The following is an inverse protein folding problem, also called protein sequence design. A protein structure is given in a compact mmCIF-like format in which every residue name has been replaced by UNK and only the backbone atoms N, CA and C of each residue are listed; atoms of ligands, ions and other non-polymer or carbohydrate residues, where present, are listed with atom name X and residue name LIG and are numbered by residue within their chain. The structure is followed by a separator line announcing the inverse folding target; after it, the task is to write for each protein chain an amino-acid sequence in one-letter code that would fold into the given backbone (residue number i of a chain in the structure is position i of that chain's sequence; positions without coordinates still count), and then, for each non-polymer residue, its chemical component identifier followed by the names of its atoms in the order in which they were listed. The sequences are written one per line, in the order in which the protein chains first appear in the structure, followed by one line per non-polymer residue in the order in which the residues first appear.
data_IF_194265197450
#
_entry.id   IF_194265197450
#
_cell.length_a   1.000
_cell.length_b   1.000
_cell.length_c   1.000
_cell.angle_alpha   90.00
_cell.angle_beta   90.00
_cell.angle_gamma   90.00
#
_symmetry.space_group_name_H-M   'P 1'
#
loop_
_entity.id
_entity.type
_entity.pdbx_description
1 polymer ?
#
# COMPACT_ATOMS: atom_id res chain seq x y z
N UNK A 1 55.61 -0.94 -0.16
CA UNK A 1 55.50 -0.39 -1.36
C UNK A 1 54.46 -1.77 -1.68
N UNK A 2 54.19 -2.89 -1.29
CA UNK A 2 53.41 -3.91 -1.97
C UNK A 2 51.65 -3.66 -1.51
N UNK A 3 51.95 -3.14 0.15
CA UNK A 3 50.19 -2.66 0.71
C UNK A 3 49.18 -1.51 -0.28
N UNK A 4 49.95 -0.87 -0.23
CA UNK A 4 48.99 0.33 -1.26
C UNK A 4 48.66 -0.47 -2.69
N UNK A 5 49.69 -0.91 -3.67
CA UNK A 5 48.90 -1.04 -5.12
C UNK A 5 48.35 -2.17 -4.46
N UNK A 6 48.02 -3.27 -3.61
CA UNK A 6 47.26 -4.35 -3.19
C UNK A 6 45.87 -3.35 -2.59
N UNK A 7 45.36 -2.35 -2.20
CA UNK A 7 44.51 -1.34 -1.52
C UNK A 7 44.07 -1.20 -3.03
N UNK A 8 44.65 -0.33 -3.82
CA UNK A 8 44.22 -0.03 -4.95
C UNK A 8 43.41 -0.93 -6.32
N UNK A 9 44.13 -2.11 -6.41
CA UNK A 9 43.71 -3.37 -6.93
C UNK A 9 42.34 -3.71 -6.60
N UNK A 10 42.16 -3.79 -4.57
CA UNK A 10 40.98 -4.07 -4.26
C UNK A 10 39.68 -3.01 -4.63
N UNK A 11 39.89 -1.77 -4.06
CA UNK A 11 39.30 -0.29 -4.61
C UNK A 11 38.79 -0.50 -6.10
N UNK A 12 39.54 -0.88 -6.66
CA UNK A 12 39.31 -1.02 -8.70
C UNK A 12 38.18 -1.85 -8.70
N UNK A 13 38.60 -3.19 -8.45
CA UNK A 13 37.82 -4.20 -8.26
C UNK A 13 36.75 -3.79 -7.94
N UNK A 14 36.66 -3.49 -6.53
CA UNK A 14 34.64 -3.58 -6.16
C UNK A 14 34.60 -2.10 -6.51
N UNK A 15 35.38 -1.31 -7.41
CA UNK A 15 34.13 -0.22 -8.28
C UNK A 15 33.75 -1.20 -9.62
N UNK A 16 34.39 -1.51 -10.09
CA UNK A 16 34.26 -2.51 -11.54
C UNK A 16 32.74 -3.49 -11.07
N UNK A 17 32.53 -4.10 -10.01
CA UNK A 17 31.72 -4.82 -9.08
C UNK A 17 30.55 -4.42 -9.06
N UNK A 18 30.32 -2.76 -8.55
CA UNK A 18 29.83 -1.72 -7.93
C UNK A 18 29.17 -1.63 -9.54
N UNK A 19 29.98 -1.03 -10.40
CA UNK A 19 29.50 -0.75 -12.05
C UNK A 19 28.49 -1.68 -12.53
N UNK A 20 28.53 -2.81 -12.48
CA UNK A 20 28.11 -3.83 -13.09
C UNK A 20 26.70 -4.43 -12.68
N UNK A 21 27.05 -4.51 -11.14
CA UNK A 21 26.30 -4.97 -10.34
C UNK A 21 24.67 -3.48 -10.55
N UNK A 22 25.24 -2.08 -10.50
CA UNK A 22 24.80 -0.61 -10.72
C UNK A 22 23.75 -1.08 -11.97
N UNK A 23 24.13 -1.25 -13.40
CA UNK A 23 23.81 -1.49 -14.45
C UNK A 23 22.95 -2.63 -14.58
N UNK A 24 23.50 -3.92 -14.40
CA UNK A 24 22.14 -5.15 -13.92
C UNK A 24 21.07 -4.60 -13.50
N UNK A 25 21.04 -4.22 -12.40
CA UNK A 25 20.08 -4.16 -11.49
C UNK A 25 19.02 -2.40 -12.08
N UNK A 26 19.68 -1.50 -13.18
CA UNK A 26 19.35 -0.18 -13.29
C UNK A 26 17.80 0.02 -13.22
N UNK A 27 17.16 -0.93 -13.69
CA UNK A 27 15.71 -1.31 -13.83
C UNK A 27 14.60 -1.60 -12.64
N UNK A 28 15.68 -1.92 -12.09
CA UNK A 28 14.93 -2.65 -10.76
C UNK A 28 14.93 -1.08 -9.70
N UNK A 29 16.29 -0.85 -9.61
CA UNK A 29 16.53 0.35 -8.75
C UNK A 29 15.75 1.85 -9.73
N UNK A 30 15.30 2.22 -10.44
CA UNK A 30 15.15 3.13 -11.13
C UNK A 30 13.36 2.88 -10.82
N UNK A 31 12.82 1.57 -10.70
CA UNK A 31 11.41 1.63 -10.14
C UNK A 31 11.07 1.64 -8.90
N UNK A 32 12.24 0.97 -7.78
CA UNK A 32 12.17 1.50 -6.62
C UNK A 32 12.70 2.80 -6.18
N UNK A 33 13.55 4.10 -7.04
CA UNK A 33 13.88 5.14 -6.96
C UNK A 33 12.49 5.74 -6.94
N UNK A 34 11.59 5.40 -7.99
CA UNK A 34 10.14 6.17 -8.42
C UNK A 34 9.55 5.79 -7.14
N UNK A 35 9.11 4.43 -6.81
CA UNK A 35 8.46 4.05 -5.33
C UNK A 35 8.91 5.17 -3.98
N UNK A 36 10.51 5.00 -3.97
CA UNK A 36 11.01 6.32 -2.79
C UNK A 36 10.61 7.62 -3.06
N UNK A 37 10.62 8.22 -4.16
CA UNK A 37 10.42 8.98 -4.63
C UNK A 37 8.65 9.79 -4.53
N UNK A 38 7.85 9.01 -4.85
CA UNK A 38 6.56 9.16 -4.44
C UNK A 38 6.21 9.03 -2.56
N UNK A 39 7.18 7.84 -2.02
CA UNK A 39 7.02 7.94 -0.71
C UNK A 39 7.39 9.05 0.01
N UNK A 40 8.49 9.54 -0.70
CA UNK A 40 9.51 10.37 0.20
C UNK A 40 8.70 11.84 0.48
N UNK A 41 7.05 12.24 -1.05
CA UNK A 41 7.23 13.22 -0.93
C UNK A 41 5.76 13.50 0.23
N UNK A 42 5.60 12.03 0.57
CA UNK A 42 4.33 12.03 1.96
C UNK A 42 4.84 12.04 2.97
N UNK A 43 5.97 11.46 3.21
CA UNK A 43 6.80 11.50 4.45
C UNK A 43 7.75 12.29 4.51
N UNK A 44 7.93 13.44 3.59
CA UNK A 44 9.00 14.50 3.96
C UNK A 44 10.10 15.01 4.87
N UNK A 45 9.39 14.89 5.88
CA UNK A 45 9.85 14.83 7.36
C UNK A 45 10.45 13.90 8.43
N UNK A 46 9.92 13.03 7.99
CA UNK A 46 10.50 11.82 8.68
C UNK A 46 11.75 11.27 7.88
N UNK A 47 11.87 11.27 6.71
CA UNK A 47 13.16 10.88 5.57
C UNK A 47 14.02 11.94 5.92
N UNK A 48 14.07 12.72 6.16
CA UNK A 48 14.79 14.23 6.00
C UNK A 48 15.71 13.78 7.63
N UNK A 49 14.42 13.59 8.85
CA UNK A 49 15.08 13.56 10.10
C UNK A 49 15.23 12.17 10.27
N UNK A 50 15.43 11.08 9.58
CA UNK A 50 16.08 9.73 9.91
C UNK A 50 17.61 9.84 9.16
N UNK A 51 17.49 10.62 7.82
CA UNK A 51 18.85 10.57 7.11
C UNK A 51 19.48 12.08 7.96
N UNK A 52 19.37 12.83 8.31
CA UNK A 52 20.08 13.61 9.46
C UNK A 52 20.38 12.74 10.64
N UNK A 53 19.88 11.58 11.37
CA UNK A 53 20.28 10.90 12.58
C UNK A 53 21.58 10.03 11.93
N UNK A 54 21.49 9.76 11.12
CA UNK A 54 22.18 8.32 10.31
C UNK A 54 23.58 9.35 9.94
N UNK A 55 23.37 10.46 9.29
CA UNK A 55 24.99 10.85 8.99
C UNK A 55 25.61 11.61 10.31
N UNK A 56 24.81 11.90 11.20
CA UNK A 56 25.45 12.51 13.05
C UNK A 56 25.78 10.61 13.08
N UNK A 57 25.08 10.16 13.07
CA UNK A 57 26.00 8.76 14.05
C UNK A 57 27.16 8.19 13.27
N UNK A 58 27.47 8.27 12.06
CA UNK A 58 28.23 7.92 11.13
C UNK A 58 29.61 8.91 11.89
N UNK A 59 29.66 10.41 11.78
CA UNK A 59 30.44 11.58 12.20
C UNK A 59 30.84 10.82 13.81
N UNK A 60 29.83 10.83 13.99
CA UNK A 60 30.18 10.35 15.66
C UNK A 60 31.21 9.20 15.95
N UNK A 61 30.89 8.14 15.32
CA UNK A 61 31.68 7.21 15.09
C UNK A 61 32.97 6.87 14.73
N UNK A 62 32.83 7.78 13.62
CA UNK A 62 34.51 8.12 12.89
C UNK A 62 35.02 9.00 14.10
N UNK A 63 34.63 9.60 14.54
CA UNK A 63 35.55 11.00 15.53
C UNK A 63 36.09 9.93 16.53
N UNK A 64 34.87 8.56 17.12
CA UNK A 64 35.78 7.99 18.72
C UNK A 64 36.56 7.39 18.00
N UNK A 65 36.57 6.93 16.60
CA UNK A 65 37.80 6.01 15.81
C UNK A 65 39.31 6.77 15.69
N UNK A 66 38.73 8.04 15.60
CA UNK A 66 40.38 8.50 15.41
C UNK A 66 40.58 9.50 16.62
N UNK A 67 39.99 9.25 17.82
CA UNK A 67 40.60 9.77 18.78
C UNK A 67 40.71 8.43 20.24
N UNK A 68 40.67 6.97 19.87
CA UNK A 68 41.26 6.07 20.49
C UNK A 68 42.11 5.15 19.47
N UNK A 69 43.21 5.66 19.24
CA UNK A 69 43.41 4.66 18.05
C UNK A 69 44.38 3.61 18.38
N UNK A 70 44.37 2.77 19.42
CA UNK A 70 44.92 1.80 19.75
C UNK A 70 44.42 0.47 19.34
N UNK A 71 42.50 0.69 19.98
CA UNK A 71 41.55 -0.31 19.82
C UNK A 71 41.38 -0.29 18.48
N UNK A 72 41.47 0.55 17.39
CA UNK A 72 40.81 0.91 16.23
C UNK A 72 40.40 -0.03 15.21
N UNK A 73 40.64 -0.92 15.16
CA UNK A 73 40.46 -1.68 13.99
C UNK A 73 39.37 -2.71 14.52
N UNK A 74 39.03 -3.05 15.98
CA UNK A 74 38.51 -3.85 16.66
C UNK A 74 36.91 -3.36 16.51
N UNK A 75 36.99 -2.10 17.23
CA UNK A 75 35.87 -0.84 17.07
C UNK A 75 34.90 -0.47 15.97
N UNK A 76 36.33 -0.03 14.99
CA UNK A 76 35.56 -0.21 13.44
C UNK A 76 34.52 -1.25 12.81
N UNK A 77 35.16 -2.99 12.86
CA UNK A 77 34.65 -3.94 12.91
C UNK A 77 32.84 -3.87 13.52
N UNK A 78 33.30 -3.58 14.79
CA UNK A 78 31.87 -3.53 15.91
C UNK A 78 31.03 -3.17 15.27
N UNK A 79 31.58 -1.53 15.06
CA UNK A 79 30.58 -0.66 14.52
C UNK A 79 30.04 -0.94 13.23
N UNK A 80 30.47 -1.31 11.88
CA UNK A 80 30.32 -1.51 10.93
C UNK A 80 29.16 -3.00 11.36
N UNK A 81 29.64 -3.73 11.84
CA UNK A 81 28.76 -4.90 12.11
C UNK A 81 26.96 -4.31 12.53
N UNK A 82 27.37 -3.70 13.63
CA UNK A 82 26.44 -2.68 14.00
C UNK A 82 25.01 -2.09 13.76
N UNK A 83 26.12 -1.79 12.53
CA UNK A 83 25.28 -0.74 11.33
C UNK A 83 24.33 -1.44 10.72
N UNK A 84 24.71 -2.33 9.95
CA UNK A 84 24.78 -3.66 9.23
C UNK A 84 23.27 -4.18 9.49
N UNK A 85 23.97 -4.73 10.80
CA UNK A 85 22.60 -5.28 11.82
C UNK A 85 21.32 -4.50 11.90
N UNK A 86 21.38 -3.35 12.09
CA UNK A 86 20.35 -2.30 12.40
C UNK A 86 19.43 -2.26 10.95
N UNK A 87 20.71 -2.07 9.99
CA UNK A 87 19.96 -1.60 8.66
C UNK A 87 19.14 -2.90 7.96
N UNK A 88 19.83 -3.99 8.46
CA UNK A 88 18.96 -5.38 8.02
C UNK A 88 17.83 -5.70 8.66
N UNK A 89 17.39 -5.02 10.00
CA UNK A 89 16.28 -5.37 10.55
C UNK A 89 15.38 -3.87 10.15
N UNK A 90 16.20 -2.55 10.23
CA UNK A 90 14.54 -1.42 9.29
C UNK A 90 14.42 -2.22 8.30
N UNK A 91 15.58 -2.92 7.04
CA UNK A 91 14.99 -3.25 5.98
C UNK A 91 13.93 -4.60 5.74
N UNK A 92 14.55 -5.62 6.54
CA UNK A 92 13.35 -6.37 6.97
C UNK A 92 11.67 -6.28 7.86
N UNK A 93 12.02 -5.41 8.64
CA UNK A 93 10.57 -4.52 9.11
C UNK A 93 10.22 -3.53 7.90
N UNK A 94 10.75 -2.84 7.32
CA UNK A 94 9.81 -2.00 5.90
C UNK A 94 9.30 -2.96 4.99
N UNK A 95 10.57 -4.39 4.64
CA UNK A 95 9.16 -5.50 3.53
C UNK A 95 8.38 -6.13 4.11
N UNK A 96 8.65 -6.20 5.50
CA UNK A 96 7.61 -7.01 6.26
C UNK A 96 6.11 -5.76 6.13
N UNK A 97 6.62 -4.55 6.68
CA UNK A 97 5.22 -3.90 7.08
C UNK A 97 4.38 -3.03 5.60
N UNK A 98 5.78 -3.37 4.27
CA UNK A 98 5.53 -2.69 2.98
C UNK A 98 4.17 -3.89 2.11
N UNK A 99 4.20 -5.09 2.48
CA UNK A 99 3.13 -5.56 2.16
C UNK A 99 2.70 -4.98 1.29
N UNK A 100 1.86 -5.23 0.29
CA UNK A 100 0.93 -4.56 -0.88
C UNK A 100 -0.44 -5.23 -0.28
N UNK A 101 -1.58 -4.34 -0.20
CA UNK A 101 -3.08 -4.52 0.10
C UNK A 101 -3.55 -5.66 -0.65
N UNK A 102 -3.54 -7.11 0.65
CA UNK A 102 -4.02 -8.27 0.24
C UNK A 102 -5.43 -8.44 -0.85
N UNK A 103 -6.08 -7.21 -0.63
CA UNK A 103 -7.25 -7.06 -0.72
C UNK A 103 -7.47 -5.85 -1.65
N UNK A 104 -8.22 -5.87 -2.80
CA UNK A 104 -7.86 -4.22 -3.60
C UNK A 104 -9.97 -4.28 -3.57
N UNK A 105 -10.84 -3.30 -3.40
CA UNK A 105 -12.22 -3.22 -3.52
C UNK A 105 -12.21 -1.85 -4.49
N UNK A 106 -13.14 -2.51 -5.42
CA UNK A 106 -13.71 -1.47 -6.25
C UNK A 106 -15.06 -1.78 -6.73
N UNK A 107 -15.90 -0.35 -6.80
CA UNK A 107 -17.76 -0.49 -7.50
C UNK A 107 -17.78 -0.25 -8.78
N UNK A 108 -18.78 -0.38 -9.40
CA UNK A 108 -19.19 -0.26 -10.27
C UNK A 108 -20.88 0.08 -10.64
N UNK A 109 -21.41 0.05 -11.87
CA UNK A 109 -22.94 0.43 -11.99
C UNK A 109 -23.41 -0.80 -12.51
N UNK A 110 -24.77 -1.29 -12.76
CA UNK A 110 -25.63 -1.70 -13.58
C UNK A 110 -27.13 -1.11 -13.29
N UNK A 111 -27.62 -1.29 -14.98
CA UNK A 111 -29.12 -0.73 -15.05
C UNK A 111 -29.53 -2.08 -14.96
N UNK A 112 -30.64 -2.82 -14.83
CA UNK A 112 -31.10 -4.13 -15.20
C UNK A 112 -32.28 -3.48 -16.22
N UNK A 113 -32.62 -4.22 -17.21
CA UNK A 113 -33.76 -4.03 -18.02
C UNK A 113 -35.37 -3.77 -17.44
N UNK A 114 -35.46 -3.87 -16.17
CA UNK A 114 -36.48 -3.10 -15.03
C UNK A 114 -35.94 -2.14 -14.93
N UNK A 115 -35.19 -1.50 -15.32
CA UNK A 115 -34.69 0.52 -15.25
C UNK A 115 -34.44 0.39 -13.52
N UNK A 116 -33.82 -0.73 -12.77
CA UNK A 116 -33.41 -0.92 -11.42
C UNK A 116 -31.97 -0.74 -11.58
N UNK A 117 -31.75 0.17 -10.73
CA UNK A 117 -30.37 0.15 -10.32
C UNK A 117 -29.78 0.20 -9.21
N UNK A 118 -28.50 -0.45 -9.94
CA UNK A 118 -27.49 -1.52 -8.85
C UNK A 118 -26.37 -1.08 -8.57
N UNK A 119 -25.81 -0.52 -7.29
CA UNK A 119 -24.08 -0.67 -7.41
C UNK A 119 -23.45 -1.96 -7.10
N UNK A 120 -22.84 -2.27 -7.78
CA UNK A 120 -22.25 -3.45 -7.77
C UNK A 120 -20.71 -3.46 -6.67
N UNK A 121 -19.90 -4.03 -5.86
CA UNK A 121 -19.16 -3.80 -4.80
C UNK A 121 -18.41 -5.23 -5.50
N UNK A 122 -16.79 -5.05 -5.86
CA UNK A 122 -16.21 -6.15 -6.11
C UNK A 122 -14.99 -6.28 -5.40
N UNK A 123 -14.68 -7.44 -4.44
CA UNK A 123 -13.48 -7.34 -3.74
C UNK A 123 -12.77 -8.31 -4.16
N UNK A 124 -11.23 -8.01 -5.15
CA UNK A 124 -10.49 -8.83 -5.36
C UNK A 124 -9.36 -8.98 -4.79
N UNK A 125 -9.13 -10.71 -4.39
CA UNK A 125 -7.92 -11.32 -3.86
C UNK A 125 -7.01 -10.92 -4.64
N UNK A 126 -5.83 -10.21 -3.70
CA UNK A 126 -4.52 -9.65 -4.77
C UNK A 126 -3.50 -10.84 -3.77
N UNK A 127 -3.97 -11.43 -3.17
CA UNK A 127 -2.62 -12.58 -2.56
C UNK A 127 -2.57 -13.81 -2.88
N UNK A 128 -1.62 -14.55 -2.62
CA UNK A 128 -1.26 -15.75 -3.15
C UNK A 128 -1.97 -17.14 -2.21
N UNK A 129 -2.82 -16.62 -1.15
CA UNK A 129 -3.34 -17.47 -0.74
C UNK A 129 -5.33 -17.45 -0.72
N UNK A 130 -5.69 -18.15 -0.14
CA UNK A 130 -7.13 -18.11 -0.74
C UNK A 130 -7.70 -17.18 0.72
N UNK A 131 -8.27 -16.43 0.90
CA UNK A 131 -8.92 -15.32 2.04
C UNK A 131 -10.63 -15.84 2.09
N UNK A 132 -11.00 -15.45 3.03
CA UNK A 132 -12.16 -15.73 3.56
C UNK A 132 -13.02 -14.58 3.84
N UNK A 133 -14.35 -13.89 2.99
CA UNK A 133 -14.59 -12.69 3.19
C UNK A 133 -16.27 -12.77 3.19
N UNK A 134 -16.26 -11.57 3.91
CA UNK A 134 -17.97 -11.52 4.06
C UNK A 134 -18.01 -9.86 3.55
N UNK A 135 -19.23 -9.95 3.19
CA UNK A 135 -19.74 -8.22 2.63
C UNK A 135 -20.30 -7.74 4.06
N UNK A 136 -19.79 -6.92 4.56
CA UNK A 136 -20.11 -6.22 5.87
C UNK A 136 -20.80 -4.76 5.80
N UNK A 137 -21.41 -4.49 4.73
CA UNK A 137 -22.27 -3.66 4.33
C UNK A 137 -21.96 -2.24 3.65
N UNK A 138 -22.99 -1.18 4.05
CA UNK A 138 -22.47 0.18 3.15
C UNK A 138 -23.21 1.41 4.38
N UNK A 139 -22.71 2.12 4.89
CA UNK A 139 -22.83 3.08 5.66
C UNK A 139 -22.70 4.58 5.33
N UNK A 140 -23.19 5.35 5.37
CA UNK A 140 -22.70 6.62 5.54
C UNK A 140 -20.70 7.07 6.21
N UNK A 141 -19.96 7.99 5.56
CA UNK A 141 -18.88 8.33 6.15
C UNK A 141 -18.81 8.49 7.88
N UNK A 142 -20.00 9.33 8.24
CA UNK A 142 -20.35 9.87 9.66
C UNK A 142 -20.54 8.91 10.38
N UNK A 143 -21.36 7.93 10.00
CA UNK A 143 -22.32 6.80 10.24
C UNK A 143 -21.18 5.66 11.15
N UNK A 144 -21.34 5.07 12.74
CA UNK A 144 -20.43 3.95 13.58
C UNK A 144 -20.89 2.88 12.68
N UNK A 145 -22.39 2.48 11.93
CA UNK A 145 -22.92 1.01 11.91
C UNK A 145 -23.07 0.56 10.35
N UNK A 146 -22.57 -0.64 10.28
CA UNK A 146 -23.09 -0.94 8.54
C UNK A 146 -24.55 -1.14 8.81
N UNK A 147 -24.65 -1.15 7.56
CA UNK A 147 -26.53 -1.70 7.17
C UNK A 147 -26.26 -2.67 6.08
N UNK A 148 -26.92 -3.86 6.20
CA UNK A 148 -26.83 -4.68 4.81
C UNK A 148 -28.06 -5.44 4.94
N UNK A 149 -28.73 -5.80 3.54
CA UNK A 149 -29.68 -6.31 2.89
C UNK A 149 -29.82 -8.19 3.78
N UNK A 150 -29.31 -8.54 3.78
CA UNK A 150 -28.42 -9.88 4.21
C UNK A 150 -27.82 -10.30 5.19
N UNK A 151 -28.16 -11.18 6.03
CA UNK A 151 -26.86 -11.78 7.03
C UNK A 151 -26.03 -12.39 5.86
N UNK A 152 -24.75 -11.99 5.39
CA UNK A 152 -24.08 -12.96 4.10
C UNK A 152 -23.06 -14.00 5.10
N UNK A 153 -23.29 -14.79 4.93
CA UNK A 153 -21.77 -16.45 5.16
C UNK A 153 -20.41 -15.45 4.73
N UNK A 154 -19.60 -15.70 5.51
CA UNK A 154 -18.36 -15.24 5.10
C UNK A 154 -18.02 -16.82 3.36
N UNK A 155 -17.37 -16.21 2.77
CA UNK A 155 -17.31 -16.70 1.31
C UNK A 155 -15.81 -16.69 1.10
N UNK A 156 -15.24 -17.75 0.58
CA UNK A 156 -13.72 -18.16 0.42
C UNK A 156 -13.27 -17.53 -0.83
N UNK A 157 -12.76 -16.49 -1.18
CA UNK A 157 -12.13 -16.74 -2.47
C UNK A 157 -10.43 -17.07 -2.59
N UNK A 158 -10.77 -17.09 -3.92
CA UNK A 158 -9.15 -17.94 -4.10
C UNK A 158 -8.05 -16.86 -4.51
N UNK A 159 -6.76 -16.84 -4.51
CA UNK A 159 -5.50 -16.32 -5.12
C UNK A 159 -6.30 -15.89 -6.82
N UNK A 160 -6.25 -14.44 -7.05
CA UNK A 160 -6.84 -13.81 -8.35
C UNK A 160 -7.96 -13.57 -8.50
N UNK A 161 -9.18 -14.18 -7.75
CA UNK A 161 -10.87 -14.49 -7.76
C UNK A 161 -11.15 -13.05 -7.20
N UNK A 162 -12.59 -12.87 -7.35
CA UNK A 162 -13.42 -12.10 -6.55
C UNK A 162 -14.36 -12.63 -5.98
N UNK A 163 -15.19 -11.88 -5.08
CA UNK A 163 -16.73 -11.46 -4.37
C UNK A 163 -17.29 -10.16 -4.98
N UNK A 164 -18.16 -10.21 -5.69
CA UNK A 164 -19.34 -9.45 -6.36
C UNK A 164 -20.58 -9.45 -4.53
N UNK A 165 -20.47 -7.98 -4.36
CA UNK A 165 -21.57 -7.92 -4.09
C UNK A 165 -22.50 -7.01 -5.00
N UNK A 166 -24.21 -7.30 -5.17
CA UNK A 166 -24.68 -6.57 -5.61
C UNK A 166 -25.85 -5.34 -4.63
N UNK A 167 -26.09 -3.99 -4.54
CA UNK A 167 -26.98 -3.35 -3.77
C UNK A 167 -27.87 -2.49 -4.86
N UNK A 168 -29.03 -2.73 -4.61
CA UNK A 168 -30.09 -1.49 -5.26
C UNK A 168 -29.72 -0.27 -4.51
N UNK A 169 -29.81 0.78 -5.40
CA UNK A 169 -29.98 1.98 -5.13
C UNK A 169 -31.07 2.50 -4.29
N UNK A 170 -32.11 1.76 -4.25
CA UNK A 170 -33.50 1.94 -3.72
C UNK A 170 -33.10 1.54 -2.20
N UNK A 171 -32.30 0.31 -2.03
CA UNK A 171 -31.98 -0.13 -0.86
C UNK A 171 -31.08 0.77 0.06
N UNK A 172 -29.84 0.82 -0.49
CA UNK A 172 -28.68 2.46 -0.04
C UNK A 172 -29.46 3.57 0.36
N UNK A 173 -30.61 4.28 -0.38
CA UNK A 173 -31.20 5.18 0.10
C UNK A 173 -32.13 4.98 1.01
N UNK A 174 -32.92 4.21 1.01
CA UNK A 174 -33.85 3.48 2.33
C UNK A 174 -32.77 3.27 3.45
N UNK A 175 -32.00 2.69 4.09
CA UNK A 175 -31.51 2.18 5.21
C UNK A 175 -30.35 3.12 5.56
N UNK A 176 -29.65 3.92 4.73
CA UNK A 176 -29.01 5.59 4.79
C UNK A 176 -30.00 6.54 5.05
N UNK A 177 -31.76 6.32 4.57
CA UNK A 177 -32.24 7.65 4.54
C UNK A 177 -31.36 8.80 4.00
N UNK A 178 -30.93 8.58 2.41
CA UNK A 178 -30.22 9.82 1.55
C UNK A 178 -31.07 9.80 0.63
N UNK A 179 -31.02 10.33 -0.56
CA UNK A 179 -31.87 10.60 -1.65
C UNK A 179 -30.63 11.19 -2.74
N UNK A 180 -31.59 11.20 -3.91
CA UNK A 180 -30.14 11.79 -4.88
C UNK A 180 -29.25 13.08 -5.17
N UNK A 181 -29.56 13.93 -3.91
CA UNK A 181 -29.26 14.96 -3.79
C UNK A 181 -28.23 15.13 -2.74
N UNK A 182 -27.71 14.08 -1.87
CA UNK A 182 -27.13 13.88 -0.73
C UNK A 182 -25.39 14.48 -1.22
N UNK A 183 -24.62 15.07 -0.90
CA UNK A 183 -23.38 15.60 -1.04
C UNK A 183 -22.51 14.88 -0.10
N UNK A 184 -22.66 13.47 0.51
CA UNK A 184 -21.40 13.19 1.25
C UNK A 184 -21.15 11.96 0.65
N UNK A 185 -19.94 11.33 1.19
CA UNK A 185 -19.31 10.09 0.65
C UNK A 185 -19.98 8.94 1.75
N UNK A 186 -20.34 7.60 0.73
CA UNK A 186 -20.90 5.89 1.27
C UNK A 186 -19.96 4.93 1.27
N UNK A 187 -19.12 4.54 2.28
CA UNK A 187 -17.96 4.02 2.75
C UNK A 187 -18.88 1.67 2.60
N UNK A 188 -18.29 1.55 1.47
CA UNK A 188 -18.61 0.06 1.39
C UNK A 188 -17.41 -1.08 2.29
N UNK A 189 -17.86 -2.02 2.72
CA UNK A 189 -16.27 -2.81 3.25
C UNK A 189 -16.85 -4.28 3.11
N UNK A 190 -15.68 -4.71 2.72
CA UNK A 190 -15.53 -6.65 3.23
C UNK A 190 -14.70 -6.68 4.52
N UNK A 191 -14.69 -7.75 4.95
CA UNK A 191 -14.60 -8.51 6.41
C UNK A 191 -13.79 -9.21 6.39
N UNK A 192 -12.72 -9.92 6.76
CA UNK A 192 -11.87 -11.00 7.39
C UNK A 192 -12.73 -11.43 8.36
N UNK A 193 -12.53 -12.74 8.77
CA UNK A 193 -13.12 -13.69 10.18
C UNK A 193 -11.97 -12.98 10.91
N UNK A 194 -11.72 -12.45 10.94
CA UNK A 194 -10.67 -11.92 12.05
C UNK A 194 -11.19 -10.28 12.55
N UNK A 195 -12.15 -9.73 11.38
CA UNK A 195 -12.82 -8.18 11.57
C UNK A 195 -11.83 -7.33 11.11
N UNK A 196 -10.62 -7.70 10.46
CA UNK A 196 -10.00 -7.31 9.43
C UNK A 196 -10.84 -6.28 8.40
N UNK A 197 -10.98 -5.19 7.96
CA UNK A 197 -12.20 -4.50 7.25
C UNK A 197 -11.37 -4.15 6.24
N UNK A 198 -11.83 -4.35 4.97
CA UNK A 198 -11.28 -3.50 3.57
C UNK A 198 -12.22 -2.54 3.16
N UNK A 199 -12.45 -1.85 3.02
CA UNK A 199 -13.54 -0.34 2.64
C UNK A 199 -13.25 0.40 1.45
N UNK A 200 -14.23 0.51 0.52
CA UNK A 200 -13.78 1.62 -0.49
C UNK A 200 -15.08 3.04 -0.12
N UNK A 201 -14.43 3.59 -0.43
CA UNK A 201 -15.39 5.46 -0.49
C UNK A 201 -15.94 5.45 -1.71
N UNK A 202 -17.75 5.63 -1.58
CA UNK A 202 -18.21 6.62 -2.95
C UNK A 202 -18.86 7.65 -2.87
N UNK A 203 -18.65 8.66 -3.66
CA UNK A 203 -19.20 9.58 -3.84
C UNK A 203 -20.04 9.55 -4.62
N UNK A 204 -21.26 9.55 -3.36
CA UNK A 204 -22.59 9.36 -3.93
C UNK A 204 -23.26 10.40 -5.51
N UNK A 205 -22.85 11.54 -5.27
CA UNK A 205 -23.89 12.33 -6.22
C UNK A 205 -23.08 12.35 -7.55
N UNK A 206 -20.92 11.91 -7.70
CA UNK A 206 -20.84 11.46 -8.93
C UNK A 206 -21.96 10.17 -9.49
N UNK A 207 -21.45 9.15 -8.62
CA UNK A 207 -22.29 7.90 -8.48
C UNK A 207 -23.71 7.98 -9.49
N UNK A 208 -24.50 9.41 -8.54
CA UNK A 208 -25.88 9.20 -9.47
C UNK A 208 -26.07 10.07 -10.86
N UNK A 209 -25.08 11.12 -10.48
CA UNK A 209 -25.12 11.28 -12.30
C UNK A 209 -24.46 10.50 -13.53
N UNK A 210 -23.53 9.66 -13.05
CA UNK A 210 -23.29 8.41 -14.12
C UNK A 210 -24.53 7.52 -14.39
N UNK A 211 -25.10 7.36 -13.40
CA UNK A 211 -26.14 6.62 -13.57
C UNK A 211 -27.71 7.53 -14.54
N UNK A 212 -27.65 9.01 -14.09
CA UNK A 212 -28.13 9.65 -15.17
C UNK A 212 -27.83 9.43 -16.31
N UNK A 213 -26.74 9.66 -16.65
CA UNK A 213 -25.97 9.74 -18.14
C UNK A 213 -25.98 8.41 -18.66
N UNK A 214 -25.70 7.42 -18.02
CA UNK A 214 -26.58 5.57 -18.79
C UNK A 214 -28.18 5.75 -19.20
N UNK A 215 -28.92 6.52 -18.37
CA UNK A 215 -30.02 6.03 -18.41
C UNK A 215 -30.17 6.81 -19.63
N UNK A 216 -29.40 8.30 -19.94
CA UNK A 216 -29.89 8.95 -20.78
C UNK A 216 -29.77 8.39 -22.52
N UNK A 217 -28.25 7.61 -22.21
CA UNK A 217 -28.17 6.82 -22.78
C UNK A 217 -28.85 5.62 -24.07
N UNK A 218 -29.80 4.87 -22.92
CA UNK A 218 -30.73 3.79 -23.30
C UNK A 218 -31.91 4.68 -24.01
N UNK A 219 -32.61 5.76 -23.54
CA UNK A 219 -33.82 6.44 -23.78
C UNK A 219 -33.52 7.28 -25.46
N UNK A 220 -32.04 7.42 -25.67
CA UNK A 220 -31.87 7.84 -26.73
C UNK A 220 -31.57 6.61 -28.32
N UNK A 221 -31.74 4.93 -27.92
CA UNK A 221 -31.80 4.17 -28.87
C UNK A 221 -33.05 3.83 -28.62
#
# INVERSE_FOLDING_TARGET
MNNLIFLVVIAIALFIIGVIVGVEYKHEIDTKIAFFKRKYRENKKEVIVSGIGILFGLMVGVSITLIFPKNSIGMLADWISSVGTLGAVIVSLWLATGRKSRLKICHGQNIKKSHQKEIYFIAYNLSDISISLEFYGVKKKEDKVFKREFELIPQRVKAGEFQKQSLEVSFIKKELGIDDNYKGDIICCFAEPDGSKHCETINWQKEMLKFKKAQAKITDN
#
